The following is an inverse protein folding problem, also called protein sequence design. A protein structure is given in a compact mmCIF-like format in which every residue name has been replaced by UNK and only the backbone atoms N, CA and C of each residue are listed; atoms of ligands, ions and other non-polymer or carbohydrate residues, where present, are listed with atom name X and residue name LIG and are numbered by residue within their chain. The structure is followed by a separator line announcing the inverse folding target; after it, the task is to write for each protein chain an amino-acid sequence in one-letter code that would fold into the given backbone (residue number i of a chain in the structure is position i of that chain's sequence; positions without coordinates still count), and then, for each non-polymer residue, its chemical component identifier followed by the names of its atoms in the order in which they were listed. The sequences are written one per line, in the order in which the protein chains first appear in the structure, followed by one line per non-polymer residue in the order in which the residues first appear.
data_IF_575896785768
#
_entry.id   IF_575896785768
#
_cell.length_a   1.000
_cell.length_b   1.000
_cell.length_c   1.000
_cell.angle_alpha   90.00
_cell.angle_beta   90.00
_cell.angle_gamma   90.00
#
_symmetry.space_group_name_H-M   'P 1'
#
loop_
_entity.id
_entity.type
_entity.pdbx_description
1 polymer ?
#
# COMPACT_ATOMS: atom_id res chain seq x y z
N UNK A 1 19.64 -14.07 -13.19
CA UNK A 1 18.53 -13.39 -12.98
C UNK A 1 18.42 -11.80 -14.13
N UNK A 2 17.95 -11.17 -14.82
CA UNK A 2 17.65 -10.13 -15.93
C UNK A 2 16.63 -10.00 -15.53
N UNK A 3 16.63 -8.23 -15.29
CA UNK A 3 15.58 -7.27 -15.18
C UNK A 3 14.96 -6.90 -17.04
N UNK A 4 13.55 -7.54 -17.18
CA UNK A 4 13.19 -7.22 -18.67
C UNK A 4 12.14 -6.15 -18.92
N UNK A 5 11.61 -5.51 -17.71
CA UNK A 5 10.83 -4.58 -17.00
C UNK A 5 11.24 -4.07 -16.35
N UNK A 6 10.33 -2.51 -15.79
CA UNK A 6 10.57 -1.40 -15.04
C UNK A 6 9.39 -0.22 -15.11
N UNK A 7 8.97 -0.36 -14.03
CA UNK A 7 7.61 0.86 -13.75
C UNK A 7 7.49 0.94 -12.33
N UNK A 8 6.73 2.33 -11.97
CA UNK A 8 6.25 3.05 -10.82
C UNK A 8 5.25 2.50 -10.17
N UNK A 9 5.00 2.44 -8.94
CA UNK A 9 3.83 2.23 -8.53
C UNK A 9 3.24 3.86 -7.86
N UNK A 10 4.54 4.54 -6.94
CA UNK A 10 4.16 5.65 -6.29
C UNK A 10 5.67 6.56 -6.87
N UNK A 11 5.05 7.94 -7.96
CA UNK A 11 6.14 8.63 -7.55
C UNK A 11 6.47 9.46 -6.22
N UNK A 12 7.19 9.82 -5.65
CA UNK A 12 6.94 10.88 -4.07
C UNK A 12 7.06 12.26 -4.75
N UNK A 13 6.49 12.91 -3.85
CA UNK A 13 5.66 13.94 -4.23
C UNK A 13 6.48 15.19 -2.74
N UNK A 14 7.69 15.76 -3.21
CA UNK A 14 8.38 16.17 -1.84
C UNK A 14 7.56 17.65 -1.70
N UNK A 15 7.57 17.30 0.35
CA UNK A 15 6.96 18.44 1.11
C UNK A 15 5.52 17.95 1.10
N UNK A 16 4.89 17.18 0.47
CA UNK A 16 3.43 16.83 0.43
C UNK A 16 3.07 15.02 1.78
N UNK A 17 1.96 14.99 2.09
CA UNK A 17 1.43 13.39 2.53
C UNK A 17 2.19 12.43 1.69
N UNK A 18 2.94 12.32 0.32
CA UNK A 18 2.84 11.43 -0.57
C UNK A 18 4.60 11.12 -0.81
N UNK A 19 5.63 12.13 0.26
CA UNK A 19 7.00 12.26 -0.02
C UNK A 19 8.04 10.93 -0.14
N UNK A 20 7.08 10.23 0.66
CA UNK A 20 7.66 9.04 1.23
C UNK A 20 6.48 7.49 1.20
N UNK A 21 7.47 6.58 0.39
CA UNK A 21 6.50 5.27 -0.02
C UNK A 21 7.30 4.04 0.70
N UNK A 22 7.12 3.15 1.81
CA UNK A 22 7.84 2.35 2.70
C UNK A 22 7.10 1.11 2.55
N UNK A 23 7.80 0.20 3.22
CA UNK A 23 7.48 -1.19 3.33
C UNK A 23 6.37 -2.18 2.37
N UNK A 24 6.46 -2.07 1.21
CA UNK A 24 6.10 -2.92 0.13
C UNK A 24 5.76 -3.99 -0.02
N UNK A 25 4.28 -4.15 -0.15
CA UNK A 25 4.42 -5.58 -0.17
C UNK A 25 3.03 -6.12 -1.48
N UNK A 26 3.87 -7.21 -2.38
CA UNK A 26 2.76 -7.47 -3.47
C UNK A 26 1.76 -9.20 -3.33
N UNK A 27 1.21 -8.61 -4.12
CA UNK A 27 0.10 -10.17 -4.24
C UNK A 27 -0.58 -10.41 -5.91
N UNK A 28 -0.08 -11.53 -5.79
CA UNK A 28 -0.99 -11.78 -7.64
C UNK A 28 -2.51 -12.52 -7.44
N UNK A 29 -3.32 -11.78 -7.56
CA UNK A 29 -4.52 -12.39 -7.48
C UNK A 29 -5.00 -13.40 -8.58
N UNK A 30 -6.01 -14.03 -8.38
CA UNK A 30 -6.76 -15.38 -9.21
C UNK A 30 -6.71 -15.11 -10.78
N UNK A 31 -6.73 -13.31 -10.65
CA UNK A 31 -7.12 -13.49 -12.49
C UNK A 31 -6.29 -13.09 -12.79
N UNK A 32 -4.96 -13.00 -12.28
CA UNK A 32 -3.00 -12.98 -12.74
C UNK A 32 -2.92 -11.38 -12.22
N UNK A 33 -3.84 -10.55 -12.47
CA UNK A 33 -3.79 -9.26 -11.75
C UNK A 33 -3.33 -8.97 -10.43
N UNK A 34 -1.98 -7.75 -10.07
CA UNK A 34 -1.06 -7.78 -9.57
C UNK A 34 -1.63 -6.49 -8.49
N UNK A 35 -2.18 -6.58 -6.58
CA UNK A 35 -2.16 -5.70 -5.83
C UNK A 35 -0.96 -5.82 -5.40
N UNK A 36 -0.65 -4.33 -4.97
CA UNK A 36 0.08 -3.89 -4.00
C UNK A 36 0.02 -2.73 -3.18
N UNK A 37 0.28 -3.25 -2.08
CA UNK A 37 0.24 -2.05 -0.59
C UNK A 37 1.78 -1.64 -0.46
N UNK A 38 1.82 -0.55 0.03
CA UNK A 38 2.35 0.30 0.81
C UNK A 38 2.15 1.10 1.96
N UNK A 39 2.92 1.68 2.89
CA UNK A 39 2.98 3.05 3.44
C UNK A 39 3.49 4.02 2.64
N UNK A 40 2.43 5.08 3.11
CA UNK A 40 2.83 6.87 2.41
C UNK A 40 2.61 8.21 3.38
N UNK A 41 3.38 8.78 3.74
CA UNK A 41 2.89 9.55 4.34
C UNK A 41 4.21 10.63 4.04
N UNK A 42 4.17 11.85 4.89
CA UNK A 42 5.22 13.01 4.82
C UNK A 42 6.97 12.82 5.10
N UNK A 43 6.72 11.58 6.29
CA UNK A 43 7.70 10.77 6.13
C UNK A 43 7.51 9.63 6.91
N UNK A 44 8.27 8.85 7.20
CA UNK A 44 8.63 7.37 7.69
C UNK A 44 8.02 7.28 9.06
N UNK A 45 7.99 8.34 9.74
CA UNK A 45 7.21 8.41 11.13
C UNK A 45 6.66 9.41 11.78
N UNK A 46 5.65 9.76 10.75
CA UNK A 46 4.47 11.07 10.97
C UNK A 46 3.50 10.43 11.10
N UNK A 47 2.02 11.51 11.38
CA UNK A 47 0.85 10.71 12.26
C UNK A 47 -0.16 10.66 10.97
N UNK A 48 0.35 11.35 9.77
CA UNK A 48 0.15 11.31 8.36
C UNK A 48 -0.14 10.19 7.30
N UNK A 49 0.91 9.63 8.24
CA UNK A 49 1.52 7.95 7.97
C UNK A 49 -0.02 6.84 7.28
N UNK A 50 -0.36 6.61 6.23
CA UNK A 50 -1.35 5.30 5.94
C UNK A 50 -0.88 4.22 5.53
N UNK A 51 -1.48 3.56 5.17
CA UNK A 51 -1.60 2.27 3.51
C UNK A 51 -2.51 2.52 2.66
N UNK A 52 -1.67 2.49 1.21
CA UNK A 52 -2.48 2.75 0.25
C UNK A 52 -2.13 1.52 -0.57
N UNK A 53 -3.47 1.15 -1.62
CA UNK A 53 -3.29 0.06 -1.94
C UNK A 53 -3.26 0.37 -3.65
N UNK A 54 -2.52 -0.22 -5.00
CA UNK A 54 -2.86 -0.09 -6.31
C UNK A 54 -3.38 -1.08 -7.02
N UNK A 55 -3.94 -1.36 -7.65
CA UNK A 55 -3.70 -2.18 -8.66
C UNK A 55 -3.03 -2.21 -10.24
N UNK A 56 -2.65 -3.50 -10.42
CA UNK A 56 -2.25 -3.78 -12.24
C UNK A 56 -2.68 -5.01 -12.75
N UNK A 57 -3.65 -4.48 -14.15
CA UNK A 57 -4.36 -5.55 -14.76
C UNK A 57 -3.47 -6.40 -15.93
N UNK A 58 -2.05 -5.33 -15.88
CA UNK A 58 -1.00 -5.44 -17.42
C UNK A 58 0.40 -6.13 -16.77
N UNK A 59 0.35 -6.38 -15.95
CA UNK A 59 1.47 -7.28 -15.32
C UNK A 59 2.44 -6.39 -14.92
N UNK A 60 1.72 -5.19 -14.60
CA UNK A 60 2.59 -4.56 -13.44
C UNK A 60 2.91 -2.93 -14.42
N UNK A 61 2.69 -2.99 -15.47
CA UNK A 61 3.22 -1.93 -16.67
C UNK A 61 2.72 -0.14 -16.04
N UNK A 62 1.24 -0.56 -15.64
CA UNK A 62 0.22 0.87 -15.25
C UNK A 62 -0.20 0.06 -14.12
N UNK A 63 -0.59 1.05 -13.10
CA UNK A 63 -1.41 0.74 -11.55
C UNK A 63 -2.60 2.08 -11.72
N UNK A 64 -3.61 1.47 -10.89
CA UNK A 64 -4.88 2.35 -10.56
C UNK A 64 -4.63 3.17 -10.02
N UNK A 65 -5.56 4.61 -9.84
CA UNK A 65 -5.61 5.19 -9.09
C UNK A 65 -5.53 4.43 -7.14
N UNK A 66 -4.82 5.71 -6.33
CA UNK A 66 -4.73 4.96 -4.98
C UNK A 66 -6.58 4.46 -3.83
N UNK A 67 -6.05 3.64 -3.53
CA UNK A 67 -7.28 3.55 -2.48
C UNK A 67 -6.57 3.18 -1.35
N UNK A 68 -7.46 3.59 -0.25
CA UNK A 68 -7.37 3.75 1.38
C UNK A 68 -8.13 3.19 1.99
N UNK A 69 -8.87 2.06 1.94
CA UNK A 69 -9.77 1.53 2.52
C UNK A 69 -9.64 1.52 4.22
N UNK A 70 -8.65 1.71 4.46
CA UNK A 70 -8.23 1.41 6.11
C UNK A 70 -8.89 2.68 6.92
N UNK A 71 -9.40 2.88 7.74
CA UNK A 71 -9.60 3.56 8.66
C UNK A 71 -8.29 3.69 10.13
N UNK A 72 -8.03 5.13 9.62
CA UNK A 72 -6.85 5.37 11.15
C UNK A 72 -7.15 5.74 12.23
N UNK A 73 -8.51 5.13 12.46
CA UNK A 73 -9.02 5.95 13.71
C UNK A 73 -9.43 4.26 14.79
N UNK A 74 -9.17 4.16 15.63
CA UNK A 74 -9.91 2.59 16.45
C UNK A 74 -10.29 3.19 17.46
N UNK A 75 -11.28 2.70 17.84
CA UNK A 75 -12.22 2.99 19.25
C UNK A 75 -12.02 4.18 19.26
N UNK A 76 -12.12 5.58 18.57
CA UNK A 76 -12.53 6.57 18.67
C UNK A 76 -10.97 7.64 19.07
N UNK A 77 -10.08 6.82 19.11
CA UNK A 77 -8.33 6.87 19.30
C UNK A 77 -7.89 6.95 17.32
N UNK A 78 -7.16 8.25 17.56
CA UNK A 78 -6.67 8.71 16.05
C UNK A 78 -5.12 8.05 16.01
N UNK A 79 -4.45 7.21 14.85
CA UNK A 79 -3.42 7.00 14.99
C UNK A 79 -2.72 6.83 13.56
N UNK A 80 -1.73 6.33 13.39
CA UNK A 80 -1.06 6.22 11.98
C UNK A 80 -1.06 4.19 11.94
N UNK A 81 -0.96 4.14 10.20
CA UNK A 81 -1.28 2.71 10.07
C UNK A 81 0.65 2.87 9.24
N UNK A 82 1.33 1.26 9.61
CA UNK A 82 2.26 0.81 8.75
C UNK A 82 2.21 -0.38 8.62
N UNK A 83 3.34 -0.97 7.53
CA UNK A 83 3.31 -1.95 6.98
C UNK A 83 2.03 -2.39 6.66
N UNK A 84 1.23 -3.16 5.42
CA UNK A 84 0.34 -3.69 4.53
C UNK A 84 0.69 -4.97 4.27
N UNK A 85 1.41 -5.86 4.55
CA UNK A 85 1.22 -7.20 3.90
C UNK A 85 0.14 -7.48 3.33
N UNK A 86 0.22 -8.04 2.38
CA UNK A 86 -1.29 -8.77 1.94
C UNK A 86 -1.44 -10.23 1.74
N UNK A 87 -2.01 -11.13 2.21
CA UNK A 87 -2.40 -12.65 2.42
C UNK A 87 -3.85 -13.31 1.66
N UNK A 88 -3.20 -13.46 0.59
CA UNK A 88 -4.65 -14.57 0.09
C UNK A 88 -4.72 -15.53 0.77
N UNK A 89 -6.39 -15.36 1.17
CA UNK A 89 -7.01 -16.94 2.22
C UNK A 89 -7.65 -17.81 1.06
N UNK A 90 -8.50 -17.32 0.61
CA UNK A 90 -8.91 -18.32 -0.58
C UNK A 90 -9.83 -17.22 -1.93
N UNK A 91 -10.20 -17.97 -2.56
CA UNK A 91 -10.69 -17.21 -3.61
C UNK A 91 -10.52 -15.55 -3.90
N UNK A 92 -11.61 -14.82 -3.55
CA UNK A 92 -11.18 -13.36 -3.65
C UNK A 92 -11.19 -12.72 -2.34
N UNK A 93 -10.82 -13.33 -1.41
CA UNK A 93 -10.80 -12.80 -0.05
C UNK A 93 -9.31 -12.63 0.48
N UNK A 94 -9.09 -11.65 1.07
CA UNK A 94 -7.93 -11.01 1.25
C UNK A 94 -7.48 -10.74 2.62
N UNK A 95 -6.69 -10.58 3.67
CA UNK A 95 -6.17 -10.16 4.20
C UNK A 95 -5.23 -9.31 4.87
N UNK A 96 -5.38 -8.07 4.94
CA UNK A 96 -4.12 -6.86 5.56
C UNK A 96 -4.09 -7.19 6.54
N UNK A 97 -2.45 -7.04 7.31
CA UNK A 97 -1.78 -6.94 8.41
C UNK A 97 -1.04 -5.80 9.11
N UNK A 98 -2.14 -4.88 9.20
CA UNK A 98 -1.64 -3.46 9.39
C UNK A 98 -0.78 -2.94 10.92
N UNK A 99 0.07 -2.37 11.21
CA UNK A 99 0.64 -2.24 12.51
C UNK A 99 -0.53 -0.41 12.41
N UNK A 100 -1.04 -0.36 13.86
CA UNK A 100 -1.57 0.71 13.97
C UNK A 100 -0.82 0.94 14.97
N UNK A 101 -0.19 2.40 15.39
CA UNK A 101 0.08 3.39 16.14
C UNK A 101 -0.48 4.35 16.61
N UNK A 102 -0.73 4.74 18.28
CA UNK A 102 -1.77 5.71 18.70
C UNK A 102 -0.28 6.96 18.58
N UNK A 103 -1.25 8.00 18.28
CA UNK A 103 -0.09 9.36 18.44
C UNK A 103 -0.28 10.09 19.72
#
# INVERSE_FOLDING_TARGET
MRVVERALVSAAEPGTARAVATSAAITVLPDGSLLVSYSIGSDKATDDLTIELRRSSDGGRSWSDPERPFSTTVDGVRGCLKAGPITRLDGDRLIVAGLWIDQ
#
